data_IF_332815533732
#
_entry.id   IF_332815533732
#
_cell.length_a   1.000
_cell.length_b   1.000
_cell.length_c   1.000
_cell.angle_alpha   90.00
_cell.angle_beta   90.00
_cell.angle_gamma   90.00
#
_symmetry.space_group_name_H-M   'P 1'
#
loop_
_entity.id
_entity.type
_entity.pdbx_description
1 polymer ?
#
# COMPACT_ATOMS: atom_id res chain seq x y z
N UNK A 1 6.36 -11.29 15.47
CA UNK A 1 7.00 -10.00 14.58
C UNK A 1 5.78 -9.43 13.81
N UNK A 2 5.38 -8.91 13.77
CA UNK A 2 4.52 -7.46 12.97
C UNK A 2 5.12 -6.75 12.04
N UNK A 3 4.89 -7.89 10.27
CA UNK A 3 5.85 -7.20 9.25
C UNK A 3 5.34 -5.45 9.07
N UNK A 4 6.23 -4.56 9.88
CA UNK A 4 5.71 -3.17 9.25
C UNK A 4 6.18 -2.81 8.24
N UNK A 5 5.68 -1.72 7.41
CA UNK A 5 6.20 -1.57 6.38
C UNK A 5 7.49 -1.18 6.03
N UNK A 6 7.98 -1.46 5.55
CA UNK A 6 9.23 -0.97 4.72
C UNK A 6 9.78 -0.13 4.95
N UNK A 7 10.39 1.15 6.34
CA UNK A 7 9.89 2.67 5.78
C UNK A 7 12.23 3.20 6.25
N UNK A 8 12.04 4.41 5.77
CA UNK A 8 13.23 4.49 5.88
C UNK A 8 13.47 5.83 7.27
N UNK A 9 14.68 4.92 8.03
CA UNK A 9 14.68 5.20 9.14
C UNK A 9 13.66 4.55 10.22
N UNK A 10 13.20 3.12 9.73
CA UNK A 10 12.37 2.29 11.13
C UNK A 10 13.03 2.64 12.07
N UNK A 11 12.56 2.10 13.28
CA UNK A 11 13.43 2.53 14.67
C UNK A 11 13.08 0.53 15.36
N UNK A 12 12.83 -0.09 14.25
CA UNK A 12 12.21 -1.96 14.60
C UNK A 12 13.14 -2.32 15.58
N UNK A 13 14.56 -2.06 15.28
CA UNK A 13 15.84 -2.59 16.04
C UNK A 13 16.29 -2.26 17.11
N UNK A 14 15.92 -1.01 17.54
CA UNK A 14 15.84 -0.22 18.82
C UNK A 14 14.61 0.15 19.85
N UNK A 15 13.66 -1.19 19.60
CA UNK A 15 12.86 -0.60 20.01
C UNK A 15 12.44 -0.96 21.30
N UNK A 16 13.22 -1.36 21.69
CA UNK A 16 13.69 -2.09 23.20
C UNK A 16 14.18 -0.92 24.46
N UNK A 17 15.73 -0.98 23.22
CA UNK A 17 16.31 0.91 23.84
C UNK A 17 15.30 1.85 24.14
N UNK A 18 14.35 1.83 22.79
CA UNK A 18 13.20 3.04 23.08
C UNK A 18 12.06 3.43 24.70
N UNK A 19 11.95 1.85 24.61
CA UNK A 19 10.77 1.53 25.15
C UNK A 19 11.50 1.51 27.00
N UNK A 20 12.63 0.68 26.95
CA UNK A 20 13.17 1.22 28.54
C UNK A 20 13.27 2.51 28.57
N UNK A 21 13.79 3.51 28.25
CA UNK A 21 14.21 4.73 28.15
C UNK A 21 12.84 5.64 28.57
N UNK A 22 11.98 5.27 28.25
CA UNK A 22 10.41 5.74 28.40
C UNK A 22 9.78 5.28 29.69
N UNK A 23 10.00 4.18 29.84
CA UNK A 23 9.41 3.44 31.11
C UNK A 23 10.45 3.64 32.22
N UNK A 24 11.23 4.60 32.23
CA UNK A 24 12.56 5.44 33.34
C UNK A 24 11.34 6.99 33.98
N UNK A 25 10.28 7.28 32.95
CA UNK A 25 9.77 8.69 33.10
C UNK A 25 8.52 8.37 33.16
N UNK A 26 7.90 7.59 32.92
CA UNK A 26 6.21 7.37 32.35
C UNK A 26 6.12 6.37 33.31
N UNK A 27 4.22 6.41 33.67
CA UNK A 27 4.57 5.32 34.34
C UNK A 27 2.38 4.59 33.01
N UNK A 28 2.54 3.23 32.95
CA UNK A 28 1.33 2.57 32.24
C UNK A 28 0.16 3.59 32.32
N UNK A 29 -0.19 3.77 31.14
CA UNK A 29 -1.39 4.74 30.66
C UNK A 29 -1.08 6.20 30.79
N UNK A 30 -0.28 6.55 30.69
CA UNK A 30 0.25 7.85 30.38
C UNK A 30 0.28 7.98 29.05
N UNK A 31 0.43 9.77 28.45
CA UNK A 31 -0.07 9.75 27.08
C UNK A 31 1.49 10.26 26.75
N UNK A 32 1.86 9.74 25.38
CA UNK A 32 2.71 9.73 24.42
C UNK A 32 2.06 10.64 23.40
N UNK A 33 2.97 11.53 22.96
CA UNK A 33 2.65 12.14 21.14
C UNK A 33 4.09 11.84 20.79
N UNK A 34 4.20 10.45 19.94
CA UNK A 34 5.02 10.33 18.63
C UNK A 34 4.48 11.26 17.78
N UNK A 35 5.68 12.12 17.81
CA UNK A 35 5.78 13.53 16.85
C UNK A 35 5.77 13.33 15.40
N UNK A 36 6.62 11.95 14.95
CA UNK A 36 7.14 11.59 13.71
C UNK A 36 6.53 9.90 13.69
N UNK A 37 5.50 9.94 14.09
CA UNK A 37 4.76 8.44 13.36
C UNK A 37 5.33 7.74 12.46
N UNK A 38 5.95 7.89 11.25
CA UNK A 38 6.18 7.04 10.25
C UNK A 38 5.27 6.08 9.67
N UNK A 39 6.30 4.95 10.00
CA UNK A 39 5.70 3.75 10.20
C UNK A 39 4.48 3.18 11.05
N UNK A 40 4.53 3.83 12.39
CA UNK A 40 4.00 3.51 13.32
C UNK A 40 4.33 2.47 14.12
N UNK A 41 5.71 2.04 14.12
CA UNK A 41 6.19 0.93 14.35
C UNK A 41 6.54 1.15 16.05
N UNK A 42 6.94 2.23 16.98
CA UNK A 42 7.67 2.87 17.88
C UNK A 42 5.84 3.03 18.68
N UNK A 43 5.22 4.23 17.81
CA UNK A 43 3.50 4.11 18.09
C UNK A 43 3.10 2.94 18.85
N UNK A 44 2.74 1.61 18.23
CA UNK A 44 2.41 0.89 18.17
C UNK A 44 2.92 -0.16 19.38
N UNK A 45 4.64 -0.33 19.28
CA UNK A 45 5.36 -0.58 20.71
C UNK A 45 4.50 -0.30 22.03
N UNK A 46 4.36 0.84 21.91
CA UNK A 46 4.12 2.03 23.27
C UNK A 46 2.79 2.00 23.67
N UNK A 47 1.60 1.33 22.62
CA UNK A 47 0.32 1.57 22.59
C UNK A 47 -0.38 0.52 23.38
N UNK A 48 0.89 -0.65 24.08
CA UNK A 48 0.17 -1.82 24.91
C UNK A 48 0.68 -1.72 26.11
N UNK A 49 1.34 -0.46 26.63
CA UNK A 49 0.90 0.54 28.06
C UNK A 49 0.61 1.87 27.96
N UNK A 50 0.80 2.73 26.94
CA UNK A 50 0.49 4.28 26.61
C UNK A 50 -0.58 4.47 25.98
N UNK A 51 -1.02 5.37 26.63
CA UNK A 51 -2.18 6.38 25.46
C UNK A 51 -1.53 7.26 24.27
N UNK A 52 -1.74 6.62 23.36
CA UNK A 52 -0.98 7.29 21.97
C UNK A 52 -1.15 7.89 20.97
N UNK A 53 -0.75 9.42 20.85
CA UNK A 53 -0.89 10.56 19.87
C UNK A 53 0.11 10.13 18.73
N UNK A 54 -0.99 9.85 17.19
CA UNK A 54 0.85 9.71 16.28
C UNK A 54 0.34 11.14 15.74
N UNK A 55 1.42 11.41 15.23
CA UNK A 55 1.50 12.51 14.67
C UNK A 55 2.50 12.67 13.22
N UNK A 56 2.38 13.07 12.15
CA UNK A 56 3.01 12.99 11.12
C UNK A 56 2.56 13.80 9.82
N UNK A 57 3.58 14.39 9.21
CA UNK A 57 3.19 15.43 8.16
C UNK A 57 2.43 14.75 7.08
N UNK A 58 2.79 13.19 6.65
CA UNK A 58 2.24 12.45 5.49
C UNK A 58 0.97 11.63 6.00
N UNK A 59 0.31 12.19 4.74
CA UNK A 59 -1.89 11.57 5.35
C UNK A 59 -1.68 10.28 5.05
N UNK A 60 -0.65 9.17 4.59
CA UNK A 60 -0.30 7.66 4.56
C UNK A 60 0.05 6.89 5.91
N UNK A 61 1.02 8.29 6.27
CA UNK A 61 1.01 7.97 8.12
C UNK A 61 0.22 7.50 8.79
N UNK A 62 -0.73 8.49 8.69
CA UNK A 62 -2.14 8.44 9.89
C UNK A 62 -2.92 7.11 9.71
N UNK A 63 -3.16 7.70 8.17
CA UNK A 63 -3.73 6.07 7.39
C UNK A 63 -3.99 4.46 8.17
N UNK A 64 -1.60 4.53 8.40
CA UNK A 64 -1.14 3.30 9.02
C UNK A 64 -1.78 3.42 10.54
N UNK A 65 -1.01 4.67 10.76
CA UNK A 65 -1.26 4.49 12.36
C UNK A 65 -2.64 4.17 13.30
N UNK A 66 -3.68 4.84 12.21
CA UNK A 66 -5.26 4.55 12.46
C UNK A 66 -5.57 3.13 12.91
N UNK A 67 -5.17 2.86 11.69
CA UNK A 67 -5.62 1.15 11.36
C UNK A 67 -4.89 0.38 12.37
N UNK A 68 -3.17 0.57 12.55
CA UNK A 68 -2.64 -0.37 13.70
C UNK A 68 -3.50 0.12 15.27
N UNK A 69 -3.55 1.18 15.62
CA UNK A 69 -3.73 1.64 16.78
C UNK A 69 -5.32 1.74 17.50
N UNK A 70 -5.88 1.56 16.19
CA UNK A 70 -7.53 1.67 16.17
C UNK A 70 -8.10 0.13 14.75
N UNK A 71 -7.29 -0.74 15.71
CA UNK A 71 -8.23 -2.10 15.00
C UNK A 71 -9.36 -2.54 15.12
N UNK A 72 -9.93 -2.52 13.80
CA UNK A 72 -11.77 -2.57 13.59
C UNK A 72 -11.92 -4.15 13.76
N UNK A 73 -13.28 -4.55 14.54
CA UNK A 73 -13.47 -5.66 14.86
C UNK A 73 -14.34 -6.31 13.69
N UNK A 74 -13.83 -6.71 12.57
CA UNK A 74 -14.36 -7.24 10.97
C UNK A 74 -15.47 -8.40 11.54
N UNK A 75 -16.43 -8.25 11.08
CA UNK A 75 -17.51 -9.71 11.11
C UNK A 75 -17.01 -10.21 9.51
N UNK A 76 -17.29 -11.50 9.53
CA UNK A 76 -17.25 -11.95 8.10
C UNK A 76 -18.50 -11.66 6.82
N UNK A 77 -19.56 -10.74 7.24
CA UNK A 77 -20.30 -10.18 6.17
C UNK A 77 -19.04 -8.96 5.83
N UNK A 78 -18.33 -8.33 6.78
CA UNK A 78 -17.71 -6.85 6.74
C UNK A 78 -16.50 -7.42 5.16
N UNK A 79 -15.98 -9.07 5.61
CA UNK A 79 -15.05 -8.72 4.86
C UNK A 79 -15.50 -9.41 3.96
N UNK A 80 -16.73 -9.91 3.58
CA UNK A 80 -17.53 -10.31 2.33
C UNK A 80 -17.57 -8.99 1.49
N UNK A 81 -18.08 -7.98 1.61
CA UNK A 81 -18.66 -6.26 1.43
C UNK A 81 -17.37 -6.05 0.75
N UNK A 82 -16.05 -5.97 1.64
CA UNK A 82 -14.97 -5.26 0.92
C UNK A 82 -14.02 -6.51 -0.22
N UNK A 83 -14.19 -7.64 0.18
CA UNK A 83 -13.93 -8.44 -1.23
C UNK A 83 -15.12 -7.72 -2.58
N UNK A 84 -16.03 -7.94 -2.45
CA UNK A 84 -17.18 -7.66 -3.11
C UNK A 84 -16.52 -6.32 -4.24
N UNK A 85 -16.50 -5.07 -3.34
CA UNK A 85 -16.41 -3.98 -3.93
C UNK A 85 -15.01 -3.74 -4.55
N UNK A 86 -13.87 -4.81 -3.93
CA UNK A 86 -12.51 -5.17 -4.54
C UNK A 86 -12.87 -5.57 -5.67
N UNK A 87 -13.62 -6.98 -6.13
CA UNK A 87 -13.87 -7.67 -7.56
C UNK A 87 -14.84 -6.20 -8.11
N UNK A 88 -15.69 -4.84 -7.67
CA UNK A 88 -16.38 -4.87 -8.64
C UNK A 88 -15.38 -3.51 -9.23
N UNK A 89 -14.47 -3.17 -8.13
CA UNK A 89 -13.66 -2.09 -8.71
C UNK A 89 -12.37 -2.91 -9.78
N UNK A 90 -12.17 -4.17 -9.32
CA UNK A 90 -11.12 -4.74 -10.29
C UNK A 90 -12.01 -4.30 -11.79
N UNK A 91 -13.21 -5.53 -11.57
CA UNK A 91 -13.82 -5.26 -13.19
C UNK A 91 -14.26 -3.96 -13.77
N UNK A 92 -14.36 -2.54 -13.26
CA UNK A 92 -14.81 -1.50 -13.46
C UNK A 92 -13.32 -1.57 -14.19
N UNK A 93 -12.39 -1.40 -13.63
CA UNK A 93 -11.09 -1.49 -14.37
C UNK A 93 -10.48 -2.17 -15.60
N UNK A 94 -10.67 -3.13 -15.68
CA UNK A 94 -10.14 -3.87 -16.31
C UNK A 94 -11.22 -3.43 -18.03
N UNK A 95 -12.52 -3.11 -17.83
CA UNK A 95 -13.53 -2.71 -18.78
C UNK A 95 -12.54 -1.57 -19.18
N UNK A 96 -12.92 -0.35 -18.44
CA UNK A 96 -12.55 0.83 -18.43
C UNK A 96 -11.63 0.89 -19.35
N UNK A 97 -10.07 -0.22 -19.02
CA UNK A 97 -9.06 0.08 -19.73
C UNK A 97 -8.85 -0.94 -21.06
N UNK A 98 -10.12 -1.71 -21.25
CA UNK A 98 -10.20 -2.57 -22.51
C UNK A 98 -8.94 -4.03 -22.14
N UNK A 99 -8.79 -3.91 -20.85
CA UNK A 99 -7.81 -4.69 -20.55
C UNK A 99 -7.57 -6.33 -20.81
N UNK A 100 -8.89 -6.95 -20.97
CA UNK A 100 -9.26 -8.34 -20.92
C UNK A 100 -8.09 -9.24 -21.67
N UNK A 101 -8.06 -8.72 -23.06
CA UNK A 101 -7.28 -9.80 -23.87
C UNK A 101 -5.94 -9.70 -23.37
N UNK A 102 -5.09 -8.10 -22.57
CA UNK A 102 -4.55 -8.59 -22.32
C UNK A 102 -3.70 -9.36 -21.19
N UNK A 103 -4.64 -8.96 -20.11
CA UNK A 103 -4.24 -9.99 -19.17
C UNK A 103 -4.54 -11.41 -19.09
N UNK A 104 -5.16 -11.74 -20.20
CA UNK A 104 -5.35 -13.27 -20.33
C UNK A 104 -4.20 -13.53 -20.89
N UNK A 105 -3.73 -12.93 -22.39
CA UNK A 105 -2.21 -13.18 -22.57
C UNK A 105 -0.71 -13.22 -21.42
N UNK A 106 -0.71 -12.11 -20.56
CA UNK A 106 0.04 -12.73 -19.39
C UNK A 106 -0.07 -13.87 -18.68
N UNK A 107 -1.74 -13.55 -18.03
CA UNK A 107 -1.68 -15.05 -17.10
C UNK A 107 -1.28 -16.33 -18.12
N UNK A 108 -1.54 -16.51 -19.76
CA UNK A 108 -0.77 -17.70 -20.40
C UNK A 108 0.61 -17.44 -20.23
N UNK A 109 0.91 -16.71 -20.22
CA UNK A 109 2.40 -16.73 -20.53
C UNK A 109 3.29 -16.90 -19.77
N UNK A 110 2.48 -16.19 -18.05
CA UNK A 110 3.22 -16.73 -16.96
C UNK A 110 2.72 -18.14 -16.54
N UNK A 111 1.83 -19.01 -17.13
CA UNK A 111 1.63 -20.50 -16.55
C UNK A 111 2.34 -21.26 -18.07
N UNK A 112 2.81 -20.89 -18.97
CA UNK A 112 4.02 -21.56 -19.58
C UNK A 112 4.94 -21.17 -19.64
N UNK A 113 5.46 -19.98 -18.09
CA UNK A 113 7.38 -19.51 -17.89
C UNK A 113 7.58 -19.12 -19.25
N UNK A 114 6.60 -18.47 -20.28
CA UNK A 114 7.40 -17.67 -21.50
C UNK A 114 7.79 -16.42 -21.30
N UNK A 115 8.95 -16.31 -20.67
CA UNK A 115 10.03 -14.86 -20.44
C UNK A 115 9.40 -13.86 -21.56
N UNK A 116 10.24 -14.85 -22.83
CA UNK A 116 9.97 -14.02 -24.08
C UNK A 116 8.82 -13.11 -24.78
N UNK A 117 7.87 -13.98 -24.41
CA UNK A 117 6.35 -13.22 -24.29
C UNK A 117 6.09 -12.71 -23.66
N UNK A 118 6.37 -12.79 -22.21
CA UNK A 118 6.24 -11.82 -21.37
C UNK A 118 7.04 -9.90 -21.40
N UNK A 119 8.09 -10.24 -21.83
CA UNK A 119 9.22 -9.24 -22.05
C UNK A 119 8.14 -8.60 -23.61
N UNK A 120 7.93 -9.00 -24.17
CA UNK A 120 7.35 -8.57 -25.63
C UNK A 120 5.73 -7.82 -25.23
N UNK A 121 5.08 -8.28 -24.47
CA UNK A 121 3.84 -7.50 -23.77
C UNK A 121 3.98 -6.57 -23.54
N UNK A 122 5.23 -6.15 -22.49
CA UNK A 122 5.02 -5.29 -21.20
C UNK A 122 5.93 -4.22 -22.18
N UNK A 123 6.76 -4.42 -23.39
CA UNK A 123 7.27 -3.45 -23.65
C UNK A 123 6.42 -2.51 -25.16
N UNK A 124 5.54 -3.53 -25.31
CA UNK A 124 4.45 -3.14 -26.39
C UNK A 124 3.54 -2.73 -25.60
N UNK A 125 2.89 -2.75 -24.16
CA UNK A 125 1.77 -2.24 -23.52
C UNK A 125 2.23 -0.78 -23.40
N UNK A 126 0.87 0.27 -23.58
CA UNK A 126 1.41 1.77 -23.02
C UNK A 126 1.09 2.07 -21.97
N UNK A 127 2.33 2.92 -21.75
CA UNK A 127 2.67 3.29 -20.43
C UNK A 127 2.64 4.87 -20.22
N UNK A 128 2.91 5.77 -19.27
CA UNK A 128 3.45 6.86 -19.32
C UNK A 128 4.70 7.62 -19.82
N UNK A 129 5.65 6.11 -19.99
CA UNK A 129 7.42 6.22 -20.37
C UNK A 129 7.22 5.98 -22.18
N UNK A 130 6.25 4.91 -22.28
CA UNK A 130 6.61 4.97 -23.88
C UNK A 130 5.39 5.27 -24.63
N UNK A 131 4.61 6.17 -24.37
CA UNK A 131 3.37 6.81 -25.06
C UNK A 131 3.51 8.04 -25.31
N UNK A 132 3.07 8.84 -26.57
CA UNK A 132 2.54 10.27 -26.94
C UNK A 132 1.12 10.13 -26.45
N UNK A 133 -0.03 9.18 -26.39
CA UNK A 133 -1.08 9.61 -26.37
C UNK A 133 -1.34 9.44 -24.37
N UNK A 134 -0.59 8.45 -24.11
CA UNK A 134 -0.89 8.58 -22.69
C UNK A 134 0.18 9.26 -21.62
N UNK A 135 -0.47 10.37 -20.99
CA UNK A 135 0.86 11.30 -20.20
C UNK A 135 0.12 11.41 -19.37
N UNK A 136 0.76 11.57 -17.71
CA UNK A 136 0.48 12.15 -16.74
C UNK A 136 -0.52 13.03 -16.68
N UNK A 137 -0.49 14.23 -17.41
CA UNK A 137 -1.42 15.24 -17.85
C UNK A 137 -2.95 15.11 -18.11
N UNK A 138 -2.58 13.83 -19.02
CA UNK A 138 -4.15 13.89 -20.29
C UNK A 138 -4.72 12.80 -18.95
N UNK A 139 -4.39 11.88 -18.04
CA UNK A 139 -5.00 10.83 -17.34
C UNK A 139 -5.55 11.76 -16.02
N UNK A 140 -4.71 13.15 -15.53
CA UNK A 140 -5.20 13.37 -14.41
C UNK A 140 -6.38 14.69 -14.89
N UNK A 141 -6.45 14.94 -15.92
CA UNK A 141 -7.39 15.90 -16.80
C UNK A 141 -8.84 14.82 -16.73
N UNK A 142 -8.51 13.53 -16.91
CA UNK A 142 -9.86 12.41 -17.26
C UNK A 142 -10.15 11.87 -15.89
N UNK A 143 -9.21 12.21 -14.55
CA UNK A 143 -9.33 11.45 -13.56
C UNK A 143 -9.50 9.97 -13.74
N UNK A 144 -8.27 9.48 -14.06
CA UNK A 144 -7.93 7.86 -14.50
C UNK A 144 -6.51 7.97 -13.78
N UNK A 145 -6.67 7.70 -12.80
CA UNK A 145 -5.43 7.08 -11.52
C UNK A 145 -4.87 5.82 -12.12
N UNK A 146 -4.88 5.17 -13.13
CA UNK A 146 -4.52 3.89 -13.18
C UNK A 146 -2.59 3.68 -12.79
N UNK A 147 -2.32 3.83 -11.67
CA UNK A 147 -0.88 3.93 -11.55
C UNK A 147 0.09 2.59 -11.36
N UNK A 148 -0.60 1.51 -11.31
CA UNK A 148 -0.26 0.15 -11.61
C UNK A 148 -0.31 -0.19 -12.89
N UNK A 149 -1.05 0.03 -13.72
CA UNK A 149 -1.54 -0.12 -15.03
C UNK A 149 -0.80 0.78 -16.09
N UNK A 150 -0.82 1.95 -15.90
CA UNK A 150 -0.62 3.53 -16.86
C UNK A 150 0.76 3.73 -16.40
N UNK A 151 1.60 3.54 -15.20
CA UNK A 151 2.76 4.23 -14.84
C UNK A 151 4.26 2.75 -14.78
N UNK A 152 3.31 1.78 -13.73
CA UNK A 152 4.18 0.98 -13.62
C UNK A 152 4.06 -0.54 -14.04
N UNK A 153 2.87 -0.99 -14.90
CA UNK A 153 3.12 -1.91 -15.23
C UNK A 153 4.25 -2.44 -16.47
N UNK A 154 4.78 -3.80 -16.50
CA UNK A 154 5.56 -4.26 -17.10
C UNK A 154 7.32 -3.88 -16.81
N UNK A 155 7.31 -3.16 -15.60
CA UNK A 155 8.37 -2.66 -14.76
C UNK A 155 8.51 -2.68 -13.25
N UNK A 156 7.83 -1.97 -12.47
CA UNK A 156 7.73 -2.90 -10.75
C UNK A 156 6.70 -3.72 -10.92
N UNK A 157 5.22 -4.17 -11.45
CA UNK A 157 3.83 -4.54 -11.39
C UNK A 157 4.05 -5.12 -12.97
N UNK A 158 3.02 -6.62 -12.76
CA UNK A 158 2.64 -7.09 -13.60
C UNK A 158 1.31 -6.30 -14.13
N UNK A 159 0.65 -6.92 -15.68
CA UNK A 159 -0.58 -6.21 -15.65
C UNK A 159 -1.62 -6.46 -15.15
#
# INVERSE_FOLDING_TARGET
>A
MSYFIDYLGNKSSILDFIEDGINEYLYEGDTILDLFAGSGVVANRLSKKYNIIANDVEPYSSTLCSAILSPLVLTQQDITNIKNQIIAENSFLIEHEDAINLLNQEQKYINLEDIRKLDNIYKKHETVWNSKRITPAKLREKNQYNLFFRYYAGTYFGL
#
